data_IF_691160946700
#
_entry.id   IF_691160946700
#
_cell.length_a   1.000
_cell.length_b   1.000
_cell.length_c   1.000
_cell.angle_alpha   90.00
_cell.angle_beta   90.00
_cell.angle_gamma   90.00
#
_symmetry.space_group_name_H-M   'P 1'
#
loop_
_entity.id
_entity.type
_entity.pdbx_description
1 polymer ?
#
# COMPACT_ATOMS: atom_id res chain seq x y z
N UNK A 1 -6.71 -19.86 0.26
CA UNK A 1 -5.21 -21.01 -0.41
C UNK A 1 -4.15 -21.64 0.25
N UNK A 2 -3.58 -21.16 1.08
CA UNK A 2 -2.51 -21.33 1.55
C UNK A 2 -2.69 -22.10 2.82
N UNK A 3 -3.51 -21.79 3.81
CA UNK A 3 -3.70 -22.56 4.53
C UNK A 3 -4.74 -24.11 3.34
N UNK A 4 -5.87 -24.08 2.75
CA UNK A 4 -5.82 -25.11 2.22
C UNK A 4 -5.08 -25.90 1.68
N UNK A 5 -4.34 -25.60 1.48
CA UNK A 5 -3.09 -26.34 0.18
C UNK A 5 -1.86 -26.95 1.57
N UNK A 6 -2.21 -27.18 2.72
CA UNK A 6 -1.39 -27.28 4.12
C UNK A 6 -0.16 -26.52 4.10
N UNK A 7 -0.15 -25.49 3.45
CA UNK A 7 1.16 -24.57 3.22
C UNK A 7 1.14 -23.78 4.81
N UNK A 8 2.52 -24.55 5.89
CA UNK A 8 2.95 -23.51 6.63
C UNK A 8 3.79 -22.55 6.72
N UNK A 9 4.47 -22.36 6.33
CA UNK A 9 5.18 -20.89 5.90
C UNK A 9 4.96 -20.42 4.48
N UNK A 10 5.47 -19.00 4.46
CA UNK A 10 5.34 -18.53 3.30
C UNK A 10 6.82 -17.60 3.61
N UNK A 11 7.33 -17.27 2.48
CA UNK A 11 8.47 -15.46 2.20
C UNK A 11 7.27 -15.17 1.22
N UNK A 12 7.26 -13.60 1.93
CA UNK A 12 6.46 -12.95 1.71
C UNK A 12 7.41 -11.56 0.94
N UNK A 13 7.49 -11.47 -0.49
CA UNK A 13 8.62 -10.77 -0.99
C UNK A 13 7.31 -9.51 -1.87
N UNK A 14 7.69 -8.34 -1.15
CA UNK A 14 6.74 -7.35 -1.89
C UNK A 14 7.60 -6.19 -1.61
N UNK A 15 6.96 -4.96 -2.30
CA UNK A 15 8.20 -3.77 -2.24
C UNK A 15 8.80 -3.59 -0.59
N UNK A 16 9.41 -3.04 -0.14
CA UNK A 16 9.39 -2.85 1.47
C UNK A 16 9.14 -1.21 1.84
N UNK A 17 7.72 -0.59 1.60
CA UNK A 17 7.17 0.04 1.60
C UNK A 17 5.64 -0.66 2.02
N UNK A 18 5.68 -1.79 1.24
CA UNK A 18 4.10 -2.35 1.35
C UNK A 18 4.42 -3.34 2.74
N UNK A 19 5.70 -3.69 2.93
CA UNK A 19 5.48 -5.26 3.66
C UNK A 19 4.88 -5.07 5.33
N UNK A 20 4.72 -3.64 6.12
CA UNK A 20 3.68 -3.53 7.05
C UNK A 20 2.47 -3.97 6.79
N UNK A 21 1.60 -3.13 6.12
CA UNK A 21 0.68 -3.40 5.49
C UNK A 21 0.60 -5.16 5.25
N UNK A 22 1.34 -5.47 4.01
CA UNK A 22 0.63 -6.85 3.89
C UNK A 22 0.58 -8.24 5.12
N UNK A 23 2.15 -7.79 5.57
CA UNK A 23 2.18 -8.29 6.89
C UNK A 23 1.10 -8.51 8.10
N UNK A 24 0.53 -7.22 8.00
CA UNK A 24 -0.82 -7.13 9.18
C UNK A 24 -2.20 -7.34 8.68
N UNK A 25 -1.95 -7.85 7.21
CA UNK A 25 -3.21 -8.16 6.32
C UNK A 25 -3.09 -10.01 6.35
N UNK A 26 -1.55 -10.18 5.96
CA UNK A 26 -1.71 -11.59 6.24
C UNK A 26 -1.78 -12.12 7.28
N UNK A 27 -1.42 -11.63 8.55
CA UNK A 27 -0.98 -12.45 9.68
C UNK A 27 -2.64 -12.46 10.32
N UNK A 28 -3.54 -11.82 10.06
CA UNK A 28 -4.76 -11.72 10.54
C UNK A 28 -5.88 -12.89 9.15
N UNK A 29 -5.05 -12.84 8.09
CA UNK A 29 -6.08 -13.50 7.15
C UNK A 29 -5.45 -15.49 7.50
N UNK A 30 -3.93 -15.83 7.99
CA UNK A 30 -3.05 -16.75 8.34
C UNK A 30 -2.77 -16.58 9.18
N UNK A 31 -3.30 -16.86 10.71
CA UNK A 31 -2.89 -16.88 11.76
C UNK A 31 -1.87 -17.85 11.93
N UNK A 32 -2.26 -19.16 11.14
CA UNK A 32 -1.33 -20.73 11.83
C UNK A 32 -0.18 -20.85 10.66
N UNK A 33 -0.07 -19.80 9.88
CA UNK A 33 0.80 -19.62 9.10
C UNK A 33 1.92 -18.99 9.48
N UNK A 34 3.54 -19.03 9.23
CA UNK A 34 4.78 -18.44 9.30
C UNK A 34 4.99 -17.45 8.20
N UNK A 35 4.92 -16.35 9.04
CA UNK A 35 5.14 -15.63 7.40
C UNK A 35 6.58 -14.90 8.33
N UNK A 36 7.01 -15.06 6.86
CA UNK A 36 8.59 -14.30 6.84
C UNK A 36 8.98 -13.42 5.47
N UNK A 37 9.05 -11.91 5.94
CA UNK A 37 9.41 -10.65 5.32
C UNK A 37 10.73 -11.12 4.58
N UNK A 38 10.23 -10.90 3.28
CA UNK A 38 12.03 -10.39 2.22
C UNK A 38 11.38 -9.00 1.79
N UNK A 39 12.06 -8.04 1.89
CA UNK A 39 11.16 -6.50 1.35
C UNK A 39 12.37 -6.04 0.00
N UNK A 40 11.71 -6.00 -1.20
CA UNK A 40 12.27 -5.35 -2.24
C UNK A 40 12.68 -3.92 -2.10
N UNK A 41 13.94 -3.62 -2.29
CA UNK A 41 13.75 -1.73 -2.64
C UNK A 41 14.12 -1.99 -3.79
N UNK A 42 13.23 -0.62 -4.67
CA UNK A 42 13.26 -0.47 -5.79
C UNK A 42 15.13 -0.02 -6.19
N UNK A 43 15.40 0.03 -7.38
CA UNK A 43 16.28 0.57 -8.23
C UNK A 43 16.79 2.40 -7.66
N UNK A 44 16.02 3.10 -7.85
CA UNK A 44 15.50 4.94 -7.18
C UNK A 44 15.71 5.13 -5.82
N UNK A 45 15.36 4.31 -5.04
CA UNK A 45 16.11 3.68 -3.43
C UNK A 45 16.63 3.11 -2.79
N UNK A 46 17.98 3.37 -3.55
CA UNK A 46 19.68 2.33 -2.99
C UNK A 46 19.80 2.90 -1.57
N UNK A 47 19.49 4.21 -1.98
CA UNK A 47 20.19 4.93 -0.01
C UNK A 47 19.36 4.05 1.11
N UNK A 48 20.07 3.26 1.67
CA UNK A 48 19.01 2.82 2.49
C UNK A 48 18.06 2.88 4.10
N UNK A 49 18.55 4.30 4.53
CA UNK A 49 17.93 5.45 4.66
C UNK A 49 16.58 5.76 4.92
N UNK A 50 15.97 5.57 3.76
CA UNK A 50 14.51 5.56 3.98
C UNK A 50 13.51 4.78 4.20
N UNK A 51 14.03 3.32 4.66
CA UNK A 51 13.96 2.23 5.16
C UNK A 51 13.76 2.27 6.59
N UNK A 52 14.47 3.16 7.13
CA UNK A 52 14.72 3.57 8.78
C UNK A 52 13.71 4.35 9.21
N UNK A 53 13.46 5.39 7.97
CA UNK A 53 12.62 6.14 8.38
C UNK A 53 10.95 6.13 7.83
N UNK A 54 10.39 5.38 8.75
CA UNK A 54 8.92 5.10 9.23
C UNK A 54 7.98 5.99 8.75
N UNK A 55 8.45 7.77 9.33
CA UNK A 55 7.66 8.52 8.54
C UNK A 55 7.14 8.84 7.01
N UNK A 56 8.45 8.74 6.21
CA UNK A 56 8.58 8.61 5.01
C UNK A 56 7.38 7.62 4.10
N UNK A 57 7.94 6.30 4.63
CA UNK A 57 6.93 5.20 4.30
C UNK A 57 5.65 5.31 4.20
N UNK A 58 5.23 5.93 5.82
CA UNK A 58 3.80 5.44 6.17
C UNK A 58 3.25 6.69 5.14
N UNK A 59 3.82 7.97 4.80
CA UNK A 59 3.39 9.14 3.66
C UNK A 59 3.48 8.45 2.29
N UNK A 60 4.33 7.86 1.93
CA UNK A 60 4.27 7.07 0.47
C UNK A 60 3.24 6.22 0.58
N UNK A 61 2.94 4.84 1.70
CA UNK A 61 2.02 4.13 1.45
C UNK A 61 0.35 4.67 1.78
N UNK A 62 0.46 5.97 2.18
CA UNK A 62 -0.87 6.76 2.81
C UNK A 62 -1.27 7.28 0.97
N UNK A 63 -0.74 7.69 0.27
CA UNK A 63 -0.84 8.47 -0.70
C UNK A 63 -1.00 7.29 -1.63
N UNK A 64 -0.27 6.44 -2.06
CA UNK A 64 -0.41 5.35 -2.82
C UNK A 64 -1.79 4.52 -2.33
N UNK A 65 -2.31 4.75 -1.14
CA UNK A 65 -3.95 3.52 -0.84
C UNK A 65 -4.55 5.03 -1.50
N UNK A 66 -4.70 6.08 -1.53
CA UNK A 66 -5.56 7.35 -1.88
C UNK A 66 -5.29 7.20 -3.08
N UNK A 67 -4.26 6.61 -4.19
CA UNK A 67 -4.42 6.49 -5.11
C UNK A 67 -5.27 5.36 -5.79
N UNK A 68 -4.91 3.99 -4.75
CA UNK A 68 -5.75 2.93 -5.50
C UNK A 68 -7.43 3.04 -5.02
N UNK A 69 -7.41 4.04 -4.03
CA UNK A 69 -9.32 4.20 -3.77
C UNK A 69 -9.97 4.95 -5.30
N UNK A 70 -9.05 6.19 -5.22
CA UNK A 70 -9.30 6.70 -6.56
C UNK A 70 -9.64 5.94 -7.77
N UNK A 71 -8.41 5.11 -8.37
CA UNK A 71 -8.74 4.21 -9.48
C UNK A 71 -9.93 2.96 -8.81
N UNK A 72 -10.24 2.64 -8.02
CA UNK A 72 -11.22 1.63 -7.49
C UNK A 72 -12.48 2.43 -7.62
N UNK A 73 -12.64 3.81 -8.47
CA UNK A 73 -13.67 4.08 -8.17
C UNK A 73 -14.59 4.37 -6.72
N UNK A 74 -13.68 4.46 -5.35
CA UNK A 74 -14.10 4.40 -4.04
C UNK A 74 -13.88 5.69 -3.77
N UNK A 75 -13.13 6.70 -4.37
CA UNK A 75 -13.02 8.07 -3.94
C UNK A 75 -13.81 8.92 -5.09
N UNK A 76 -15.42 8.58 -4.41
CA UNK A 76 -15.97 9.65 -5.04
C UNK A 76 -15.67 11.25 -4.22
N UNK A 77 -14.99 12.16 -5.28
CA UNK A 77 -15.01 13.46 -4.96
C UNK A 77 -15.99 13.73 -5.07
N UNK A 78 -16.29 14.52 -3.88
CA UNK A 78 -17.92 15.57 -4.43
C UNK A 78 -17.64 16.22 -5.33
N UNK A 79 -18.25 16.36 -6.32
CA UNK A 79 -17.98 17.00 -7.48
C UNK A 79 -18.46 18.59 -7.08
N UNK A 80 -17.19 19.31 -6.81
CA UNK A 80 -17.96 20.89 -6.73
C UNK A 80 -17.65 20.99 -8.28
N UNK A 81 -19.64 21.81 -8.35
CA UNK A 81 -19.80 22.02 -9.17
C UNK A 81 -19.38 23.37 -10.30
N UNK A 82 -19.12 23.11 -11.52
CA UNK A 82 -18.51 24.38 -11.75
C UNK A 82 -18.74 25.54 -11.60
N UNK A 83 -17.97 26.31 -11.66
CA UNK A 83 -18.68 28.06 -11.05
C UNK A 83 -19.08 28.69 -12.33
N UNK A 84 -20.44 28.99 -12.94
CA UNK A 84 -20.39 29.72 -14.17
C UNK A 84 -19.54 31.29 -14.32
N UNK A 85 -18.56 30.90 -15.62
CA UNK A 85 -17.24 31.99 -15.97
C UNK A 85 -18.89 33.08 -15.80
N UNK A 86 -18.40 34.49 -15.15
CA UNK A 86 -18.72 35.55 -15.99
C UNK A 86 -18.10 36.30 -17.03
N UNK A 87 -18.84 35.95 -18.27
CA UNK A 87 -18.57 36.92 -19.14
C UNK A 87 -18.78 38.57 -18.71
N UNK A 88 -17.78 39.13 -18.80
CA UNK A 88 -18.03 40.93 -18.53
C UNK A 88 -17.86 41.35 -20.07
N UNK A 89 -18.86 42.55 -20.22
CA UNK A 89 -19.04 42.98 -21.99
C UNK A 89 -18.18 44.20 -21.50
#
# INVERSE_FOLDING_TARGET
>A
WAADNGVHSLLVVTAAYHMKRAMAELSRTLPDVALYPVPVTPPGMQDRTWLYDATHLRLMAEEYTKWLLVRAGAFTGESGSPRPVQTQS
#
